data_IF_197215787227
#
_entry.id   IF_197215787227
#
_cell.length_a   1.000
_cell.length_b   1.000
_cell.length_c   1.000
_cell.angle_alpha   90.00
_cell.angle_beta   90.00
_cell.angle_gamma   90.00
#
_symmetry.space_group_name_H-M   'P 1'
#
loop_
_entity.id
_entity.type
_entity.pdbx_description
1 polymer ?
#
# COMPACT_ATOMS: atom_id res chain seq x y z
N UNK A 1 8.22 -11.24 7.27
CA UNK A 1 7.98 -10.83 5.57
C UNK A 1 6.59 -10.39 5.43
N UNK A 2 5.43 -11.06 5.61
CA UNK A 2 4.63 -10.69 5.72
C UNK A 2 3.87 -9.29 6.44
N UNK A 3 4.87 -9.18 7.39
CA UNK A 3 4.52 -7.67 8.51
C UNK A 3 4.94 -6.97 7.93
N UNK A 4 5.89 -7.22 7.58
CA UNK A 4 6.89 -5.57 6.68
C UNK A 4 6.63 -5.08 5.74
N UNK A 5 5.62 -6.50 4.81
CA UNK A 5 4.68 -5.64 3.45
C UNK A 5 3.92 -4.89 4.19
N UNK A 6 2.99 -5.06 5.39
CA UNK A 6 2.01 -4.95 5.97
C UNK A 6 1.92 -3.62 6.45
N UNK A 7 3.23 -3.26 6.87
CA UNK A 7 3.83 -1.81 7.71
C UNK A 7 4.37 -1.19 6.39
N UNK A 8 4.77 -1.49 5.38
CA UNK A 8 5.35 -0.56 4.23
C UNK A 8 4.22 -0.26 3.73
N UNK A 9 3.02 -0.99 3.60
CA UNK A 9 1.43 -0.81 2.71
C UNK A 9 1.09 0.55 3.25
N UNK A 10 1.14 0.07 5.17
CA UNK A 10 0.07 1.26 5.80
C UNK A 10 1.18 2.88 6.03
N UNK A 11 2.54 2.62 6.26
CA UNK A 11 3.62 3.70 6.33
C UNK A 11 3.41 4.45 4.86
N UNK A 12 2.85 3.82 3.78
CA UNK A 12 3.62 4.23 2.67
C UNK A 12 2.04 4.84 1.49
N UNK A 13 0.69 4.45 2.28
CA UNK A 13 -0.52 4.53 2.00
C UNK A 13 -0.56 3.44 0.26
N UNK A 14 0.16 2.56 0.35
CA UNK A 14 0.55 1.63 -0.91
C UNK A 14 -1.22 1.58 -1.29
N UNK A 15 -1.54 1.61 -2.40
CA UNK A 15 -3.15 1.18 -2.71
C UNK A 15 -3.35 -0.06 -2.92
N UNK A 16 -2.64 -0.32 -4.05
CA UNK A 16 -2.57 -1.51 -4.51
C UNK A 16 -1.51 -2.68 -4.90
N UNK A 17 -1.35 -3.44 -5.74
CA UNK A 17 -0.11 -4.43 -5.50
C UNK A 17 1.38 -4.57 -6.63
N UNK A 18 0.55 -3.55 -7.78
CA UNK A 18 1.49 -3.19 -8.49
C UNK A 18 2.61 -1.74 -8.30
N UNK A 19 1.78 -0.72 -7.33
CA UNK A 19 2.24 0.11 -6.53
C UNK A 19 3.09 -0.43 -5.53
N UNK A 20 3.03 -1.66 -4.71
CA UNK A 20 3.98 -2.67 -3.86
C UNK A 20 5.18 -3.23 -4.36
N UNK A 21 4.43 -3.67 -6.12
CA UNK A 21 5.76 -4.15 -6.68
C UNK A 21 6.85 -3.39 -7.06
N UNK A 22 6.37 -2.59 -7.84
CA UNK A 22 7.50 -1.34 -7.84
C UNK A 22 8.41 -0.48 -6.40
N UNK A 23 7.61 -0.26 -5.13
CA UNK A 23 8.14 -0.44 -4.19
C UNK A 23 9.58 -0.72 -3.69
N UNK A 24 9.09 -2.56 -3.91
CA UNK A 24 10.09 -3.90 -3.10
C UNK A 24 10.77 -3.32 -4.26
N UNK A 25 10.85 -3.56 -5.75
CA UNK A 25 12.06 -3.31 -6.77
C UNK A 25 12.96 -2.65 -6.18
N UNK A 26 12.20 -1.48 -6.14
CA UNK A 26 13.68 -0.18 -5.91
C UNK A 26 13.83 -0.43 -4.39
N UNK A 27 13.44 -0.60 -3.20
CA UNK A 27 13.60 -0.35 -1.65
C UNK A 27 13.75 -1.59 -1.15
N UNK A 28 13.02 -2.95 -1.10
CA UNK A 28 13.06 -4.25 -1.13
C UNK A 28 14.88 -4.59 0.08
N UNK A 29 15.51 -4.10 -0.98
CA UNK A 29 16.87 -4.71 -0.14
C UNK A 29 16.87 -3.95 1.06
N UNK A 30 16.22 -2.76 1.39
CA UNK A 30 16.57 -1.90 2.79
C UNK A 30 15.56 -2.45 4.10
N UNK A 31 14.66 -3.68 3.54
CA UNK A 31 13.93 -4.03 4.32
C UNK A 31 14.09 -5.25 4.65
N UNK A 32 15.35 -6.27 3.89
CA UNK A 32 15.35 -7.72 3.64
C UNK A 32 14.76 -8.78 3.24
N UNK A 33 13.87 -8.58 1.91
CA UNK A 33 13.05 -8.39 1.00
C UNK A 33 13.04 -8.44 -0.32
N UNK A 34 13.67 -9.35 -0.76
CA UNK A 34 14.25 -9.95 -2.10
C UNK A 34 12.44 -9.99 -2.96
N UNK A 35 13.02 -10.30 -4.13
CA UNK A 35 11.59 -10.42 -4.87
C UNK A 35 10.86 -11.61 -5.06
N UNK A 36 11.78 -12.75 -4.97
CA UNK A 36 11.81 -14.19 -4.54
C UNK A 36 10.67 -14.38 -3.01
N UNK A 37 10.85 -14.07 -2.26
CA UNK A 37 10.69 -13.59 -0.81
C UNK A 37 9.46 -12.88 -1.36
N UNK A 38 9.45 -12.07 -1.90
CA UNK A 38 8.13 -10.91 -2.09
C UNK A 38 6.62 -11.87 -2.77
N UNK A 39 7.38 -12.50 -3.93
CA UNK A 39 6.52 -13.26 -4.56
C UNK A 39 5.73 -14.56 -3.89
N UNK A 40 6.71 -15.71 -3.38
CA UNK A 40 5.79 -16.33 -2.45
C UNK A 40 5.15 -15.83 -1.06
N UNK A 41 5.18 -14.75 -0.59
CA UNK A 41 4.21 -14.40 0.48
C UNK A 41 3.33 -13.65 -0.45
N UNK A 42 3.19 -12.97 -1.22
CA UNK A 42 1.60 -12.43 -1.81
C UNK A 42 0.23 -13.65 -2.51
N UNK A 43 1.38 -14.68 -2.98
CA UNK A 43 0.61 -16.11 -3.73
C UNK A 43 -0.54 -16.50 -2.33
N UNK A 44 0.51 -16.61 -1.36
CA UNK A 44 -0.46 -17.19 0.15
C UNK A 44 -1.14 -16.57 1.03
N UNK A 45 -1.10 -15.15 1.06
CA UNK A 45 -1.69 -14.00 1.74
C UNK A 45 -2.62 -13.29 0.76
N UNK A 46 -2.63 -13.54 -0.04
CA UNK A 46 -3.69 -12.13 -0.91
C UNK A 46 -4.54 -11.63 0.05
N UNK A 47 -5.62 -12.55 0.54
CA UNK A 47 -6.91 -12.15 1.19
C UNK A 47 -6.50 -10.77 2.02
N UNK A 48 -5.14 -10.93 2.97
CA UNK A 48 -5.46 -9.81 3.88
C UNK A 48 -4.36 -8.61 3.27
N UNK A 49 -3.37 -9.10 2.39
CA UNK A 49 -3.09 -8.01 1.65
C UNK A 49 -4.30 -6.96 0.91
N UNK A 50 -5.49 -7.60 0.14
CA UNK A 50 -6.28 -6.76 -0.08
C UNK A 50 -7.07 -5.99 0.43
N UNK A 51 -7.32 -6.40 1.84
CA UNK A 51 -7.57 -5.71 2.81
C UNK A 51 -6.57 -4.17 3.13
N UNK A 52 -5.50 -4.81 3.02
CA UNK A 52 -4.88 -3.42 3.69
C UNK A 52 -4.49 -2.56 2.50
N UNK A 53 -4.74 -2.74 1.22
CA UNK A 53 -4.78 -1.96 -0.09
C UNK A 53 -6.28 -1.49 -0.42
N UNK A 54 -7.68 -2.15 0.05
CA UNK A 54 -8.59 -1.40 0.03
C UNK A 54 -8.61 -0.44 1.20
N UNK A 55 -7.71 -0.46 2.41
CA UNK A 55 -8.02 0.49 3.76
C UNK A 55 -7.11 1.58 3.12
N UNK A 56 -5.90 1.51 2.52
CA UNK A 56 -5.02 2.10 2.03
C UNK A 56 -5.55 3.24 1.15
N UNK A 57 -5.87 2.70 -0.31
CA UNK A 57 -6.67 3.25 -1.06
C UNK A 57 -8.36 4.54 -0.53
N UNK A 58 -9.11 3.77 0.68
CA UNK A 58 -9.97 4.65 1.82
C UNK A 58 -9.88 5.73 2.02
N UNK A 59 -8.37 5.57 2.54
CA UNK A 59 -7.38 6.36 3.37
C UNK A 59 -6.66 7.70 2.20
N UNK A 60 -6.72 7.83 1.52
CA UNK A 60 -6.37 8.42 0.54
C UNK A 60 -7.35 9.21 -0.63
N UNK A 61 -8.65 8.50 -0.17
CA UNK A 61 -9.50 9.30 -0.77
C UNK A 61 -10.49 9.88 0.22
N UNK A 62 -10.35 9.84 1.42
CA UNK A 62 -10.33 10.68 2.74
C UNK A 62 -10.22 11.93 2.57
N UNK A 63 -8.79 12.58 2.44
CA UNK A 63 -7.78 13.24 2.66
C UNK A 63 -8.44 14.24 1.25
N UNK A 64 -8.20 13.81 -0.15
CA UNK A 64 -8.92 14.19 -1.25
C UNK A 64 -10.40 15.13 -0.78
N UNK A 65 -11.12 14.37 -0.37
CA UNK A 65 -12.81 14.86 0.16
C UNK A 65 -12.78 15.96 1.21
N UNK A 66 -11.54 16.41 2.23
CA UNK A 66 -11.05 16.85 3.06
C UNK A 66 -10.61 18.22 2.60
N UNK A 67 -10.16 18.34 1.39
CA UNK A 67 -9.55 19.75 0.88
C UNK A 67 -10.44 20.50 -0.07
N UNK A 68 -10.96 20.11 -0.49
CA UNK A 68 -12.50 20.63 -1.71
C UNK A 68 -13.85 20.70 -0.91
N UNK A 69 -13.83 20.77 0.26
CA UNK A 69 -15.04 21.63 0.66
C UNK A 69 -14.99 23.13 1.43
N UNK A 70 -14.32 23.56 0.73
CA UNK A 70 -14.54 25.33 0.55
C UNK A 70 -14.50 26.51 -0.47
N UNK A 71 -15.64 26.29 -1.38
CA UNK A 71 -15.37 27.53 -2.23
C UNK A 71 -15.98 27.44 -2.95
N UNK A 72 -17.67 27.97 -2.89
CA UNK A 72 -18.12 28.46 -3.79
C UNK A 72 -19.94 28.54 -3.20
N UNK A 73 -19.47 29.63 -2.39
CA UNK A 73 -20.76 30.79 -2.33
C UNK A 73 -20.36 31.87 -2.58
N UNK A 74 -20.46 32.28 -3.70
CA UNK A 74 -21.17 34.17 -4.53
C UNK A 74 -21.45 33.56 -5.77
#
# INVERSE_FOLDING_TARGET
>A
TLKSLLQIIRAYSIPNILDLHEFIEENGASYGIDMNLFLSTIESKSSILRLYFDGAYQRSKRGEKSEGGKSEDF
#
